data_IF_922947000085
#
_entry.id   IF_922947000085
#
_cell.length_a   1.000
_cell.length_b   1.000
_cell.length_c   1.000
_cell.angle_alpha   90.00
_cell.angle_beta   90.00
_cell.angle_gamma   90.00
#
_symmetry.space_group_name_H-M   'P 1'
#
loop_
_entity.id
_entity.type
_entity.pdbx_description
1 polymer ?
#
# COMPACT_ATOMS: atom_id res chain seq x y z
N UNK A 1 2.85 17.74 8.36
CA UNK A 1 2.57 16.18 9.44
C UNK A 1 1.02 16.53 9.09
N UNK A 2 0.72 15.00 8.80
CA UNK A 2 -0.79 15.34 8.79
C UNK A 2 -1.20 14.18 10.40
N UNK A 3 -2.34 15.15 11.05
CA UNK A 3 -2.76 14.64 11.87
C UNK A 3 -4.09 13.32 11.85
N UNK A 4 -4.17 12.73 12.94
CA UNK A 4 -5.10 11.25 12.91
C UNK A 4 -6.13 11.90 12.31
N UNK A 5 -7.14 13.37 12.34
CA UNK A 5 -8.01 13.81 12.17
C UNK A 5 -8.06 13.87 10.53
N UNK A 6 -6.89 13.44 9.76
CA UNK A 6 -6.67 13.92 8.11
C UNK A 6 -7.36 12.76 8.01
N UNK A 7 -7.36 11.11 8.69
CA UNK A 7 -7.42 9.94 8.02
C UNK A 7 -8.72 9.57 8.25
N UNK A 8 -9.62 8.76 7.36
CA UNK A 8 -10.92 8.26 7.44
C UNK A 8 -10.46 6.43 8.22
N UNK A 9 -11.37 5.97 9.29
CA UNK A 9 -11.27 5.26 9.83
C UNK A 9 -11.88 3.85 8.93
N UNK A 10 -11.31 2.90 8.18
CA UNK A 10 -12.02 1.66 7.96
C UNK A 10 -12.02 0.70 8.57
N UNK A 11 -13.11 -0.01 9.32
CA UNK A 11 -13.38 -1.15 9.79
C UNK A 11 -13.30 -2.28 8.12
N UNK A 12 -11.84 -3.00 8.71
CA UNK A 12 -11.49 -3.84 7.94
C UNK A 12 -11.99 -5.27 8.41
N UNK A 13 -12.86 -6.20 7.87
CA UNK A 13 -13.19 -7.78 8.38
C UNK A 13 -11.23 -8.59 7.48
N UNK A 14 -11.17 -9.38 8.06
CA UNK A 14 -10.14 -10.30 7.67
C UNK A 14 -10.38 -11.66 8.37
N UNK A 15 -9.94 -12.68 7.66
CA UNK A 15 -9.86 -13.97 8.20
C UNK A 15 -8.75 -14.10 8.99
N UNK A 16 -8.99 -15.04 9.94
CA UNK A 16 -7.99 -15.11 11.10
C UNK A 16 -6.87 -15.50 10.53
N UNK A 17 -6.33 -16.42 9.69
CA UNK A 17 -5.17 -16.70 9.29
C UNK A 17 -4.43 -15.64 8.90
N UNK A 18 -4.84 -14.73 7.92
CA UNK A 18 -4.77 -13.78 7.33
C UNK A 18 -4.20 -12.37 8.25
N UNK A 19 -4.99 -12.26 9.52
CA UNK A 19 -4.76 -11.53 10.28
C UNK A 19 -3.38 -11.87 11.32
N UNK A 20 -3.19 -13.35 11.15
CA UNK A 20 -2.34 -13.78 12.24
C UNK A 20 -0.63 -13.44 11.35
N UNK A 21 -1.12 -13.54 9.82
CA UNK A 21 0.24 -13.74 9.06
C UNK A 21 0.89 -12.34 8.90
N UNK A 22 -0.08 -11.76 8.66
CA UNK A 22 -0.20 -9.79 8.69
C UNK A 22 0.44 -9.30 10.15
N UNK A 23 0.16 -9.92 11.43
CA UNK A 23 0.64 -9.52 12.49
C UNK A 23 2.02 -9.81 12.51
N UNK A 24 2.74 -11.12 12.15
CA UNK A 24 3.58 -11.32 12.31
C UNK A 24 4.78 -11.11 11.24
N UNK A 25 4.48 -10.55 9.84
CA UNK A 25 4.82 -9.66 8.48
C UNK A 25 5.42 -8.10 9.59
N UNK A 26 4.36 -7.83 10.27
CA UNK A 26 4.58 -6.85 10.78
C UNK A 26 5.93 -6.54 12.26
N UNK A 27 5.82 -7.98 12.27
CA UNK A 27 6.82 -7.81 13.62
C UNK A 27 7.88 -8.09 12.93
N UNK A 28 8.47 -8.98 11.63
CA UNK A 28 9.63 -8.99 11.00
C UNK A 28 10.55 -7.88 10.78
N UNK A 29 8.94 -6.88 10.03
CA UNK A 29 9.39 -5.44 9.58
C UNK A 29 9.95 -4.70 10.84
N UNK A 30 9.35 -4.85 11.59
CA UNK A 30 9.18 -3.11 12.33
C UNK A 30 8.48 -2.66 12.60
N UNK A 31 6.98 -2.76 11.90
CA UNK A 31 5.93 -1.59 11.35
C UNK A 31 4.57 -2.50 12.59
N UNK A 32 4.37 -1.05 12.81
CA UNK A 32 2.56 -1.28 13.20
C UNK A 32 2.15 -2.19 12.20
N UNK A 33 0.60 -2.84 12.85
CA UNK A 33 0.10 -3.64 11.78
C UNK A 33 -0.71 -3.03 10.90
N UNK A 34 -0.88 -1.46 11.41
CA UNK A 34 -1.30 -0.44 10.25
C UNK A 34 -0.93 -0.14 9.26
N UNK A 35 1.03 0.15 8.86
CA UNK A 35 1.79 0.43 8.26
C UNK A 35 2.05 -0.88 7.29
N UNK A 36 2.20 -2.08 8.30
CA UNK A 36 2.05 -3.19 7.14
C UNK A 36 1.49 -3.28 6.48
N UNK A 37 -0.32 -3.58 6.44
CA UNK A 37 -1.43 -2.99 5.69
C UNK A 37 -0.98 -2.04 4.33
N UNK A 38 -0.68 -0.72 5.12
CA UNK A 38 -0.35 0.57 4.13
C UNK A 38 0.51 0.01 3.21
N UNK A 39 1.57 -0.57 3.68
CA UNK A 39 2.71 -1.18 2.99
C UNK A 39 2.25 -1.88 1.51
N UNK A 40 1.34 -2.92 2.31
CA UNK A 40 0.89 -3.91 0.96
C UNK A 40 0.40 -3.05 0.26
N UNK A 41 -0.84 -2.57 0.47
CA UNK A 41 -1.90 -1.77 -0.64
C UNK A 41 -0.87 -0.86 -1.68
N UNK A 42 -0.43 0.01 -0.87
CA UNK A 42 0.72 1.33 -1.82
C UNK A 42 1.41 0.38 -2.56
N UNK A 43 1.62 -0.93 -2.30
CA UNK A 43 3.03 -1.28 -3.28
C UNK A 43 2.24 -1.69 -4.73
N UNK A 44 1.03 -2.20 -4.27
CA UNK A 44 0.25 -2.80 -5.37
C UNK A 44 -0.42 -1.38 -6.44
N UNK A 45 -0.13 0.07 -5.88
CA UNK A 45 -0.69 0.69 -6.89
C UNK A 45 0.89 1.03 -7.85
N UNK A 46 1.81 1.10 -7.17
CA UNK A 46 3.23 1.34 -7.68
C UNK A 46 3.53 0.85 -9.02
N UNK A 47 3.49 -0.42 -8.73
CA UNK A 47 3.78 -0.86 -10.38
C UNK A 47 2.79 -0.74 -11.39
N UNK A 48 1.98 0.06 -11.17
CA UNK A 48 0.48 0.63 -12.22
C UNK A 48 1.32 2.04 -12.67
N UNK A 49 2.50 2.33 -12.45
CA UNK A 49 3.15 3.09 -13.57
C UNK A 49 2.43 3.31 -14.93
N UNK A 50 1.76 4.00 -15.60
CA UNK A 50 1.12 3.75 -17.00
C UNK A 50 2.70 4.48 -17.83
N UNK A 51 3.12 3.45 -18.39
CA UNK A 51 3.86 3.63 -19.38
C UNK A 51 4.05 4.70 -20.28
N UNK A 52 4.27 5.93 -19.72
CA UNK A 52 4.32 6.98 -20.90
C UNK A 52 4.56 6.38 -21.69
N UNK A 53 4.39 6.14 -23.20
CA UNK A 53 4.96 6.15 -24.53
C UNK A 53 5.04 6.66 -24.49
N UNK A 54 6.74 6.48 -24.55
CA UNK A 54 7.57 7.65 -25.40
C UNK A 54 7.21 8.13 -26.83
N UNK A 55 6.43 8.92 -26.94
CA UNK A 55 5.82 9.73 -28.20
C UNK A 55 7.07 10.12 -29.10
N UNK A 56 7.50 8.79 -30.17
CA UNK A 56 8.58 9.15 -31.05
C UNK A 56 7.86 10.25 -31.48
N UNK A 57 7.74 11.32 -31.12
CA UNK A 57 8.24 12.82 -32.11
C UNK A 57 9.33 12.32 -33.13
N UNK A 58 9.19 11.75 -34.40
CA UNK A 58 9.14 12.60 -35.70
C UNK A 58 7.72 12.95 -35.92
N UNK A 59 7.93 14.52 -36.70
CA UNK A 59 8.64 14.70 -37.95
C UNK A 59 8.89 15.50 -38.40
N UNK A 60 9.57 15.51 -39.72
CA UNK A 60 9.89 16.71 -40.72
C UNK A 60 12.03 17.31 -40.69
#
# INVERSE_FOLDING_TARGET
MSTQKDFVKTALRLPPDLHASLHESAKESERTFNAEILHRLRSTFKGKRPQQSATSKGPQ
#
